data_IF_100963150272
#
_entry.id   IF_100963150272
#
_cell.length_a   1.000
_cell.length_b   1.000
_cell.length_c   1.000
_cell.angle_alpha   90.00
_cell.angle_beta   90.00
_cell.angle_gamma   90.00
#
_symmetry.space_group_name_H-M   'P 1'
#
loop_
_entity.id
_entity.type
_entity.pdbx_description
1 polymer ?
#
# COMPACT_ATOMS: atom_id res chain seq x y z
N UNK A 1 62.78 29.97 9.24
CA UNK A 1 62.15 29.07 10.48
C UNK A 1 60.80 30.11 10.62
N UNK A 2 59.87 29.71 11.08
CA UNK A 2 58.39 30.84 10.70
C UNK A 2 57.74 28.82 11.04
N UNK A 3 57.37 29.09 12.14
CA UNK A 3 56.03 28.32 13.03
C UNK A 3 54.48 28.80 12.13
N UNK A 4 54.01 28.14 11.69
CA UNK A 4 52.36 28.14 11.53
C UNK A 4 51.46 27.87 12.72
N UNK A 5 51.20 28.44 13.44
CA UNK A 5 50.38 27.78 14.42
C UNK A 5 48.75 27.32 13.88
N UNK A 6 48.32 26.84 13.57
CA UNK A 6 46.98 26.48 13.39
C UNK A 6 45.95 26.84 14.45
N UNK A 7 45.22 27.84 14.75
CA UNK A 7 44.17 27.84 16.00
C UNK A 7 42.80 26.74 14.91
N UNK A 8 42.38 25.90 15.96
CA UNK A 8 41.30 25.24 15.06
C UNK A 8 40.16 25.95 16.29
N UNK A 9 38.98 26.39 15.66
CA UNK A 9 38.14 27.00 15.98
C UNK A 9 36.71 26.15 16.09
N UNK A 10 36.81 25.52 17.41
CA UNK A 10 35.73 24.56 17.85
C UNK A 10 34.17 25.67 17.41
N UNK A 11 33.87 25.56 16.05
CA UNK A 11 32.22 25.87 15.72
C UNK A 11 31.45 25.08 16.41
N UNK A 12 31.14 25.14 17.42
CA UNK A 12 30.12 24.29 18.47
C UNK A 12 28.18 25.17 17.60
N UNK A 13 28.20 24.33 16.42
CA UNK A 13 26.80 24.56 16.12
C UNK A 13 25.81 24.22 17.46
N UNK A 14 25.51 25.18 18.53
CA UNK A 14 24.07 24.63 19.49
C UNK A 14 22.31 24.06 18.23
N UNK A 15 22.35 22.99 18.58
CA UNK A 15 21.23 22.30 18.13
C UNK A 15 20.07 23.39 18.24
N UNK A 16 19.19 24.05 17.73
CA UNK A 16 17.85 24.23 17.82
C UNK A 16 17.26 24.02 19.27
N UNK A 17 16.80 24.58 19.78
CA UNK A 17 15.92 23.67 20.76
C UNK A 17 14.76 22.54 20.03
N UNK A 18 14.58 21.66 21.16
CA UNK A 18 13.54 20.24 20.27
C UNK A 18 12.08 21.49 20.83
N UNK A 19 11.34 20.92 19.16
CA UNK A 19 9.80 21.70 19.53
C UNK A 19 9.26 20.97 20.40
N UNK A 20 8.58 21.78 21.27
CA UNK A 20 7.17 21.31 22.28
C UNK A 20 6.77 20.22 21.78
N UNK A 21 6.30 19.16 23.17
CA UNK A 21 5.40 18.04 22.68
C UNK A 21 4.15 18.16 22.29
N UNK A 22 4.19 17.83 21.74
CA UNK A 22 2.47 17.92 20.89
C UNK A 22 1.50 17.70 21.61
N UNK A 23 0.99 18.76 21.74
CA UNK A 23 -0.85 18.39 22.71
C UNK A 23 -1.61 18.65 21.30
N UNK A 24 -2.14 17.48 21.17
CA UNK A 24 -3.02 17.70 19.61
C UNK A 24 -4.15 18.87 20.13
N UNK A 25 -4.34 19.57 19.65
CA UNK A 25 -5.49 20.70 20.08
C UNK A 25 -6.31 20.07 19.40
N UNK A 26 -7.42 20.50 20.58
CA UNK A 26 -9.06 20.15 20.28
C UNK A 26 -9.34 20.51 18.67
N UNK A 27 -9.87 19.33 17.90
CA UNK A 27 -10.35 19.84 16.96
C UNK A 27 -11.58 20.78 16.95
N UNK A 28 -11.80 22.09 16.39
CA UNK A 28 -12.78 23.53 16.67
C UNK A 28 -14.23 22.14 16.92
N UNK A 29 -14.85 22.50 17.74
CA UNK A 29 -15.71 20.87 18.00
C UNK A 29 -17.07 22.02 17.54
N UNK A 30 -16.91 23.34 16.94
CA UNK A 30 -18.12 23.44 15.48
C UNK A 30 -18.31 22.97 14.50
N UNK A 31 -17.21 22.75 13.72
CA UNK A 31 -17.18 22.07 12.28
C UNK A 31 -17.89 20.87 12.27
N UNK A 32 -17.88 19.63 13.19
CA UNK A 32 -18.08 18.44 13.07
C UNK A 32 -20.03 18.48 13.34
N UNK A 33 -19.84 19.07 14.69
CA UNK A 33 -21.14 19.02 14.62
C UNK A 33 -22.55 19.94 14.24
N UNK A 34 -21.82 21.05 13.29
CA UNK A 34 -22.75 21.79 12.45
C UNK A 34 -22.73 21.00 11.01
N UNK A 35 -21.96 20.32 10.96
CA UNK A 35 -21.64 18.92 9.75
C UNK A 35 -22.91 18.10 10.02
N UNK A 36 -23.09 17.43 10.97
CA UNK A 36 -23.85 16.28 11.48
C UNK A 36 -25.39 17.02 11.08
N UNK A 37 -25.56 18.20 12.41
CA UNK A 37 -27.21 19.18 11.97
C UNK A 37 -27.54 18.94 10.50
N UNK A 38 -26.53 19.20 9.67
CA UNK A 38 -26.93 19.84 8.41
C UNK A 38 -27.05 18.67 7.76
N UNK A 39 -25.93 17.59 7.61
CA UNK A 39 -26.33 16.33 7.21
C UNK A 39 -27.88 15.90 7.47
N UNK A 40 -28.30 15.84 8.82
CA UNK A 40 -29.61 15.28 9.54
C UNK A 40 -30.75 16.20 8.81
N UNK A 41 -30.42 17.47 8.98
CA UNK A 41 -31.62 18.38 8.21
C UNK A 41 -32.04 17.88 6.70
N UNK A 42 -30.76 17.92 5.62
CA UNK A 42 -30.67 17.13 4.55
C UNK A 42 -31.53 15.87 4.02
N UNK A 43 -30.94 14.90 4.70
CA UNK A 43 -31.52 13.48 4.61
C UNK A 43 -32.65 13.60 5.33
N UNK A 44 -33.23 14.64 6.03
CA UNK A 44 -34.44 14.37 6.99
C UNK A 44 -35.71 14.99 5.71
N UNK A 45 -35.23 15.39 4.87
CA UNK A 45 -36.00 16.07 3.79
C UNK A 45 -36.50 15.16 2.94
N UNK A 46 -38.08 14.63 2.35
CA UNK A 46 -38.42 13.73 1.90
C UNK A 46 -38.02 13.73 0.12
N UNK A 47 -37.87 15.41 -0.29
CA UNK A 47 -37.59 15.37 -1.58
C UNK A 47 -36.37 16.11 -1.69
N UNK A 48 -35.25 16.00 -0.93
CA UNK A 48 -34.05 16.47 -1.09
C UNK A 48 -33.33 14.56 -1.72
N UNK A 49 -32.60 15.72 -2.52
CA UNK A 49 -31.52 14.38 -3.32
C UNK A 49 -30.05 15.02 -3.40
N UNK A 50 -28.85 14.41 -3.61
CA UNK A 50 -27.91 14.92 -4.08
C UNK A 50 -26.46 14.19 -3.90
N UNK A 51 -25.21 14.61 -4.11
CA UNK A 51 -24.33 13.70 -3.18
C UNK A 51 -23.65 14.60 -2.08
N UNK A 52 -23.01 13.57 -1.43
CA UNK A 52 -22.29 13.99 -0.35
C UNK A 52 -20.56 13.05 -0.86
N UNK A 53 -19.49 14.58 -0.50
CA UNK A 53 -17.90 13.93 -1.09
C UNK A 53 -17.49 13.91 0.21
N UNK A 54 -16.63 13.15 0.70
CA UNK A 54 -15.54 13.37 2.10
C UNK A 54 -14.30 12.97 0.75
N UNK A 55 -13.54 14.22 1.62
CA UNK A 55 -11.98 14.83 1.65
C UNK A 55 -11.56 14.36 2.53
N UNK A 56 -9.96 12.89 2.33
CA UNK A 56 -8.95 12.99 3.35
C UNK A 56 -7.74 13.39 2.96
N UNK A 57 -6.81 14.04 3.36
CA UNK A 57 -5.47 14.28 3.20
C UNK A 57 -4.19 13.07 3.78
N UNK A 58 -3.93 12.44 2.74
CA UNK A 58 -3.53 10.95 2.88
C UNK A 58 -2.00 11.18 3.87
N UNK A 59 -1.10 12.05 3.26
CA UNK A 59 0.05 12.14 4.01
C UNK A 59 0.64 13.24 4.57
N UNK A 60 -0.58 13.53 5.25
CA UNK A 60 -0.69 14.86 6.50
C UNK A 60 0.35 15.06 7.29
N UNK A 61 0.40 13.40 8.22
CA UNK A 61 1.53 13.13 9.17
C UNK A 61 2.53 12.96 8.93
N UNK A 62 3.00 12.88 7.60
CA UNK A 62 4.36 13.39 7.38
C UNK A 62 4.40 15.01 7.35
N UNK A 63 3.77 15.46 6.64
CA UNK A 63 4.11 17.20 6.18
C UNK A 63 4.19 17.96 7.56
N UNK A 64 3.47 17.16 9.10
CA UNK A 64 3.33 17.88 10.39
C UNK A 64 4.61 17.46 10.89
N UNK A 65 4.90 16.46 10.68
CA UNK A 65 6.60 16.02 11.04
C UNK A 65 7.46 17.24 10.30
N UNK A 66 7.55 17.39 9.33
CA UNK A 66 8.66 17.78 8.61
C UNK A 66 8.32 19.39 8.95
N UNK A 67 7.46 19.89 8.60
CA UNK A 67 6.84 21.51 8.79
C UNK A 67 6.74 22.37 9.89
N UNK A 68 5.70 21.10 11.01
CA UNK A 68 5.12 21.73 12.10
C UNK A 68 3.87 21.84 11.85
N UNK A 69 3.26 22.03 13.43
CA UNK A 69 1.70 22.62 13.30
C UNK A 69 1.07 23.66 12.95
N UNK A 70 1.72 24.77 12.93
CA UNK A 70 1.27 25.85 12.52
C UNK A 70 1.32 26.38 10.95
N UNK A 71 2.47 25.38 10.11
CA UNK A 71 2.18 25.24 8.67
C UNK A 71 1.08 24.86 8.00
N UNK A 72 1.14 23.74 8.81
CA UNK A 72 -0.43 21.85 8.88
C UNK A 72 -2.00 22.94 8.37
N UNK A 73 -1.64 23.81 9.93
CA UNK A 73 -2.94 24.22 10.00
C UNK A 73 -3.59 25.46 9.15
N UNK A 74 -2.24 26.00 8.51
CA UNK A 74 -2.60 27.24 7.24
C UNK A 74 -2.35 26.60 6.16
N UNK A 75 -1.95 25.07 5.69
CA UNK A 75 -2.27 24.62 4.72
C UNK A 75 -3.80 24.30 4.74
N UNK A 76 -4.15 23.66 5.38
CA UNK A 76 -5.88 23.28 6.00
C UNK A 76 -6.45 24.31 6.12
N UNK A 77 -6.29 25.51 6.43
CA UNK A 77 -6.87 26.63 5.58
C UNK A 77 -7.42 27.26 4.92
N UNK A 78 -6.16 26.97 3.90
CA UNK A 78 -6.34 27.19 2.47
C UNK A 78 -6.94 26.28 1.36
N UNK A 79 -6.72 24.89 1.91
CA UNK A 79 -7.21 24.22 1.64
C UNK A 79 -8.90 24.01 1.25
N UNK A 80 -9.40 24.40 2.93
CA UNK A 80 -10.94 25.20 3.10
C UNK A 80 -11.35 25.72 2.18
N UNK A 81 -10.13 27.19 2.05
CA UNK A 81 -10.91 28.42 1.40
C UNK A 81 -11.17 27.26 -0.14
N UNK A 82 -9.77 27.19 -0.95
CA UNK A 82 -10.22 26.75 -2.14
C UNK A 82 -11.34 26.11 -2.20
N UNK A 83 -12.01 24.50 -1.27
CA UNK A 83 -12.71 23.45 -0.94
C UNK A 83 -14.08 24.44 -1.69
N UNK A 84 -13.96 25.76 -0.37
CA UNK A 84 -15.14 26.94 -0.75
C UNK A 84 -15.80 27.48 -1.87
N UNK A 85 -14.30 27.91 -2.46
CA UNK A 85 -14.84 28.41 -3.85
C UNK A 85 -15.56 27.28 -4.67
N UNK A 86 -15.19 26.43 -4.85
CA UNK A 86 -15.44 25.04 -6.10
C UNK A 86 -17.22 24.63 -5.34
N UNK A 87 -17.52 24.69 -4.09
CA UNK A 87 -18.61 24.39 -3.58
C UNK A 87 -18.97 24.97 -2.67
N UNK A 88 -19.48 25.93 -3.29
CA UNK A 88 -20.32 27.26 -2.89
C UNK A 88 -20.92 27.25 -1.37
N UNK A 89 -20.02 26.93 -0.34
CA UNK A 89 -20.51 27.46 1.21
C UNK A 89 -20.62 25.70 1.76
N UNK A 90 -20.93 24.97 0.89
CA UNK A 90 -21.67 23.55 2.02
C UNK A 90 -19.94 22.69 2.06
N UNK A 91 -18.97 23.25 2.73
CA UNK A 91 -18.25 22.95 3.37
C UNK A 91 -17.56 22.93 5.29
N UNK A 92 -17.56 21.69 5.86
CA UNK A 92 -17.06 21.39 6.53
C UNK A 92 -16.17 20.69 7.17
N UNK A 93 -14.75 20.91 7.71
CA UNK A 93 -13.78 20.04 8.16
C UNK A 93 -14.43 19.62 9.56
N UNK A 94 -14.37 17.82 9.13
CA UNK A 94 -14.83 16.84 10.01
C UNK A 94 -14.19 16.69 10.96
N UNK A 95 -13.13 16.17 10.53
CA UNK A 95 -12.08 15.52 12.02
C UNK A 95 -10.91 15.64 11.59
N UNK A 96 -10.12 15.85 11.95
CA UNK A 96 -8.53 16.17 11.56
C UNK A 96 -8.08 16.81 10.54
N UNK A 97 -7.98 16.57 9.67
CA UNK A 97 -7.86 16.29 7.79
C UNK A 97 -8.86 15.89 7.09
N UNK A 98 -10.00 15.79 7.72
CA UNK A 98 -11.13 15.44 6.84
C UNK A 98 -12.06 16.55 6.17
N UNK A 99 -12.38 16.64 5.52
CA UNK A 99 -13.46 17.70 4.75
C UNK A 99 -14.61 16.88 4.06
N UNK A 100 -16.18 17.53 4.67
CA UNK A 100 -17.44 17.19 4.13
C UNK A 100 -17.75 18.05 3.47
N UNK A 101 -18.26 17.83 1.90
CA UNK A 101 -18.75 18.84 1.42
C UNK A 101 -20.53 18.32 0.45
N UNK A 102 -21.53 19.38 1.33
CA UNK A 102 -22.65 18.37 1.08
C UNK A 102 -23.56 19.31 -0.18
N UNK A 103 -23.31 18.07 -1.51
CA UNK A 103 -24.01 18.77 -2.95
C UNK A 103 -25.15 18.62 -3.20
N UNK A 104 -26.42 19.27 -2.99
CA UNK A 104 -27.82 19.26 -2.77
C UNK A 104 -28.06 19.14 -4.43
N UNK A 105 -29.21 18.44 -4.66
CA UNK A 105 -29.22 18.53 -6.19
C UNK A 105 -28.04 17.68 -7.24
N UNK A 106 -27.51 17.54 -6.85
CA UNK A 106 -26.34 17.52 -7.64
C UNK A 106 -26.37 16.23 -8.27
N UNK A 107 -26.05 15.21 -9.28
CA UNK A 107 -26.39 13.91 -9.85
C UNK A 107 -24.48 13.62 -9.48
N UNK A 108 -24.70 12.28 -9.58
CA UNK A 108 -22.73 11.43 -9.61
C UNK A 108 -22.34 11.74 -10.24
N UNK A 109 -22.64 12.18 -11.89
CA UNK A 109 -21.75 12.33 -12.66
C UNK A 109 -21.29 13.90 -12.39
N UNK A 110 -22.07 14.47 -11.84
CA UNK A 110 -21.91 16.40 -11.42
C UNK A 110 -20.62 16.30 -10.89
N UNK A 111 -21.04 15.39 -9.67
CA UNK A 111 -20.16 15.22 -8.25
C UNK A 111 -18.67 14.72 -8.76
N UNK A 112 -18.76 13.55 -9.46
CA UNK A 112 -17.93 13.41 -10.16
C UNK A 112 -16.48 13.99 -10.91
N UNK A 113 -17.47 14.91 -11.57
CA UNK A 113 -16.55 16.17 -12.23
C UNK A 113 -16.09 16.87 -11.37
N UNK A 114 -16.99 17.36 -10.75
CA UNK A 114 -16.42 17.86 -9.57
C UNK A 114 -15.18 17.48 -8.46
N UNK A 115 -15.02 16.24 -7.93
CA UNK A 115 -14.25 15.70 -7.61
C UNK A 115 -12.95 15.70 -8.61
N UNK A 116 -13.24 15.51 -9.34
CA UNK A 116 -11.91 15.27 -10.72
C UNK A 116 -11.07 16.46 -10.37
N UNK A 117 -11.95 17.75 -10.77
CA UNK A 117 -11.78 19.20 -10.79
C UNK A 117 -10.75 19.63 -9.31
N UNK A 118 -11.30 19.01 -8.24
CA UNK A 118 -11.02 19.42 -6.73
C UNK A 118 -9.13 18.33 -6.86
N UNK A 119 -9.40 16.81 -7.04
CA UNK A 119 -7.50 16.35 -6.80
C UNK A 119 -6.79 17.04 -8.06
N UNK A 120 -7.27 17.45 -9.32
CA UNK A 120 -6.74 18.00 -10.14
C UNK A 120 -5.70 19.25 -9.25
N UNK A 121 -6.02 20.31 -8.79
CA UNK A 121 -5.73 20.65 -7.31
C UNK A 121 -4.63 20.21 -6.75
N UNK A 122 -4.92 18.79 -5.96
CA UNK A 122 -3.74 18.64 -5.52
C UNK A 122 -2.26 17.63 -6.24
N UNK A 123 -2.51 17.60 -7.91
CA UNK A 123 -1.50 17.35 -8.22
C UNK A 123 -0.34 18.57 -8.61
N UNK A 124 -0.52 19.50 -7.94
CA UNK A 124 0.34 20.66 -7.53
C UNK A 124 0.60 21.08 -6.18
N UNK A 125 1.99 22.13 -6.50
CA UNK A 125 2.59 22.41 -4.91
C UNK A 125 1.21 23.38 -4.36
N UNK A 126 1.05 23.27 -2.97
CA UNK A 126 0.97 23.81 -2.16
C UNK A 126 2.00 25.16 -1.40
N UNK A 127 1.54 26.85 -1.57
CA UNK A 127 2.61 27.37 -1.90
C UNK A 127 2.05 28.05 0.51
N UNK A 128 2.89 27.89 1.26
CA UNK A 128 2.26 28.33 2.29
C UNK A 128 3.63 28.89 2.89
N UNK A 129 3.61 30.14 3.38
CA UNK A 129 4.99 31.25 4.06
C UNK A 129 6.30 31.19 2.87
N UNK A 130 5.90 31.01 1.85
CA UNK A 130 6.63 30.73 1.06
C UNK A 130 7.84 30.02 0.11
N UNK A 131 7.15 28.43 0.96
CA UNK A 131 7.77 26.97 1.08
C UNK A 131 6.74 26.29 0.20
N UNK A 132 7.17 25.37 -0.67
CA UNK A 132 6.58 24.47 -1.22
C UNK A 132 5.77 23.44 -0.69
N UNK A 133 4.81 22.45 -0.81
CA UNK A 133 4.78 21.56 -0.58
C UNK A 133 3.46 20.30 -1.13
N UNK A 134 3.76 19.39 -1.71
CA UNK A 134 2.59 18.39 -2.09
C UNK A 134 2.28 17.86 -1.00
N UNK A 135 0.69 17.59 -1.34
CA UNK A 135 -0.24 17.14 -0.19
C UNK A 135 -1.31 16.30 -1.48
N UNK A 136 -1.13 15.25 -0.94
CA UNK A 136 -2.19 14.24 -1.52
C UNK A 136 -3.45 13.98 -0.91
N UNK A 137 -4.58 13.56 -2.18
CA UNK A 137 -5.95 13.34 -1.34
C UNK A 137 -7.04 12.63 -1.79
N UNK A 138 -7.91 12.07 -1.33
CA UNK A 138 -8.46 10.72 -1.40
C UNK A 138 -10.08 11.36 -1.45
N UNK A 139 -10.64 11.20 -2.19
CA UNK A 139 -12.06 11.74 -2.23
C UNK A 139 -13.33 10.14 -2.37
N UNK A 140 -14.15 9.99 -1.15
CA UNK A 140 -15.44 9.32 -1.32
C UNK A 140 -16.41 10.17 -1.95
N UNK A 141 -17.14 9.77 -2.58
CA UNK A 141 -18.94 10.22 -3.35
C UNK A 141 -19.82 8.89 -2.81
N UNK A 142 -20.83 9.99 -2.04
CA UNK A 142 -22.14 8.71 -1.76
C UNK A 142 -23.23 9.81 -2.29
N UNK A 143 -24.44 9.11 -2.89
CA UNK A 143 -25.70 9.72 -3.63
C UNK A 143 -26.90 9.37 -2.08
N UNK A 144 -27.38 10.24 -1.82
CA UNK A 144 -28.56 10.25 -1.21
C UNK A 144 -29.68 10.73 -1.96
N UNK A 145 -31.52 10.31 -1.45
CA UNK A 145 -31.00 8.67 -0.15
C UNK A 145 -30.71 7.99 -1.27
N UNK A 146 -30.49 7.92 -2.27
CA UNK A 146 -30.03 6.04 -3.35
C UNK A 146 -29.65 5.29 -2.32
N UNK A 147 -28.48 5.84 -1.72
CA UNK A 147 -27.06 4.67 -0.98
C UNK A 147 -27.29 4.93 0.34
N UNK A 148 -28.00 6.25 1.10
CA UNK A 148 -28.08 6.25 2.47
C UNK A 148 -29.26 6.73 2.72
N UNK A 149 -30.23 6.08 3.75
CA UNK A 149 -30.85 6.86 4.21
C UNK A 149 -30.83 7.77 5.77
N UNK A 150 -29.63 8.16 6.48
CA UNK A 150 -29.12 8.48 7.83
C UNK A 150 -27.90 9.03 7.29
N UNK A 151 -27.66 9.90 8.57
CA UNK A 151 -26.22 10.60 8.41
C UNK A 151 -25.02 9.68 9.12
N UNK A 152 -25.25 8.72 10.19
CA UNK A 152 -24.87 7.51 10.53
C UNK A 152 -24.23 6.51 8.79
N UNK A 153 -25.21 6.30 8.32
CA UNK A 153 -25.20 5.16 7.30
C UNK A 153 -24.11 5.79 6.04
N UNK A 154 -24.74 7.13 5.79
CA UNK A 154 -23.85 7.89 4.95
C UNK A 154 -22.53 8.12 5.32
N UNK A 155 -22.05 8.15 6.17
CA UNK A 155 -20.41 8.51 7.21
C UNK A 155 -19.71 7.46 6.49
N UNK A 156 -20.40 6.71 7.03
CA UNK A 156 -19.54 4.80 6.93
C UNK A 156 -19.34 4.79 5.42
N UNK A 157 -20.47 4.85 4.56
CA UNK A 157 -20.28 4.54 3.08
C UNK A 157 -19.10 5.52 2.68
N UNK A 158 -19.35 6.64 3.09
CA UNK A 158 -18.09 7.49 2.25
C UNK A 158 -16.82 7.55 2.92
N UNK A 159 -16.67 6.73 3.91
CA UNK A 159 -15.10 6.19 4.95
C UNK A 159 -14.93 4.56 3.71
N UNK A 160 -15.51 3.76 3.57
CA UNK A 160 -15.61 3.10 2.59
C UNK A 160 -15.05 3.47 1.28
N UNK A 161 -16.07 4.29 0.59
CA UNK A 161 -15.49 5.02 -0.66
C UNK A 161 -13.84 5.64 -0.36
N UNK A 162 -13.82 6.15 0.63
CA UNK A 162 -12.53 6.91 0.44
C UNK A 162 -11.29 5.59 0.27
N UNK A 163 -11.41 4.23 1.56
CA UNK A 163 -10.88 3.59 1.49
C UNK A 163 -10.29 3.18 0.14
N UNK A 164 -11.62 2.57 -0.25
CA UNK A 164 -11.27 2.05 -2.03
C UNK A 164 -10.85 3.15 -2.69
N UNK A 165 -10.75 4.70 -2.73
CA UNK A 165 -9.61 5.52 -3.90
C UNK A 165 -8.08 5.88 -3.25
N UNK A 166 -8.16 5.33 -1.73
CA UNK A 166 -6.98 5.01 -1.48
C UNK A 166 -5.95 3.68 -2.08
N UNK A 167 -6.78 2.77 -2.83
CA UNK A 167 -6.15 1.40 -3.11
C UNK A 167 -5.99 2.17 -4.45
N UNK A 168 -6.33 2.87 -5.42
CA UNK A 168 -5.83 3.17 -7.15
C UNK A 168 -4.94 3.65 -6.77
N UNK A 169 -4.48 4.86 -5.50
CA UNK A 169 -3.17 5.51 -5.41
C UNK A 169 -3.49 6.66 -5.28
N UNK A 170 -2.47 7.92 -4.89
CA UNK A 170 -2.91 9.20 -4.93
C UNK A 170 -3.79 9.80 -5.87
N UNK A 171 -4.03 11.15 -5.12
CA UNK A 171 -5.32 11.81 -5.63
C UNK A 171 -6.27 10.90 -6.41
N UNK A 172 -7.18 9.73 -6.06
CA UNK A 172 -8.15 9.06 -6.59
C UNK A 172 -9.29 9.73 -5.91
N UNK A 173 -10.63 9.51 -6.75
CA UNK A 173 -11.98 9.59 -6.57
C UNK A 173 -12.59 7.68 -6.37
N UNK A 174 -13.58 7.34 -5.60
CA UNK A 174 -14.35 6.23 -5.71
C UNK A 174 -15.87 6.47 -5.25
N UNK A 175 -16.97 6.18 -5.87
CA UNK A 175 -18.46 6.54 -5.76
C UNK A 175 -18.62 5.00 -5.39
N UNK A 176 -19.51 5.47 -3.82
CA UNK A 176 -19.96 3.91 -3.35
C UNK A 176 -20.52 3.56 -3.89
N UNK A 177 -20.66 2.11 -3.86
CA UNK A 177 -21.55 1.12 -4.24
C UNK A 177 -21.22 -0.01 -3.52
N UNK A 178 -22.79 -0.65 -3.06
CA UNK A 178 -23.18 -1.82 -2.20
C UNK A 178 -21.76 -2.95 -2.02
N UNK A 179 -21.07 -3.48 -3.01
CA UNK A 179 -20.47 -4.23 -3.22
C UNK A 179 -18.65 -4.03 -2.56
N UNK A 180 -18.62 -2.51 -2.80
CA UNK A 180 -17.66 -2.08 -1.45
C UNK A 180 -17.70 -2.72 -0.61
N UNK A 181 -18.88 -2.72 0.68
CA UNK A 181 -18.99 -3.54 1.38
C UNK A 181 -19.06 -4.36 1.62
N UNK A 182 -19.53 -5.55 0.72
CA UNK A 182 -19.23 -7.17 0.94
C UNK A 182 -17.87 -7.30 0.69
N UNK A 183 -17.09 -6.72 -0.25
CA UNK A 183 -15.01 -6.34 -0.58
C UNK A 183 -14.63 -6.16 0.27
N UNK A 184 -15.40 -5.11 1.54
CA UNK A 184 -14.17 -4.79 3.00
C UNK A 184 -14.64 -6.09 3.90
N UNK A 185 -16.04 -6.67 4.10
CA UNK A 185 -16.15 -7.70 4.99
C UNK A 185 -15.13 -8.64 5.15
N UNK A 186 -15.44 -9.10 3.22
CA UNK A 186 -14.58 -10.07 2.80
C UNK A 186 -13.15 -10.35 3.39
N UNK A 187 -12.09 -9.01 2.85
CA UNK A 187 -10.84 -8.74 3.12
C UNK A 187 -10.67 -8.75 4.76
N UNK A 188 -11.81 -8.14 5.57
CA UNK A 188 -11.14 -8.41 6.80
C UNK A 188 -11.57 -9.66 7.26
N UNK A 189 -12.58 -10.32 7.08
CA UNK A 189 -12.62 -11.98 6.81
C UNK A 189 -11.24 -12.89 7.14
N UNK A 190 -10.36 -12.59 5.60
CA UNK A 190 -8.81 -12.95 4.88
C UNK A 190 -8.23 -12.86 5.75
N UNK A 191 -8.35 -11.32 6.68
CA UNK A 191 -7.21 -10.91 7.19
C UNK A 191 -7.47 -11.45 8.36
N UNK A 192 -8.00 -11.41 9.13
CA UNK A 192 -8.27 -12.29 10.36
C UNK A 192 -7.97 -13.83 10.35
N UNK A 193 -8.49 -14.32 9.23
CA UNK A 193 -8.13 -15.95 9.12
C UNK A 193 -6.63 -15.87 9.06
N UNK A 194 -6.41 -15.56 8.44
CA UNK A 194 -4.49 -15.57 8.03
C UNK A 194 -3.54 -15.49 9.03
N UNK A 195 -4.03 -15.09 9.88
CA UNK A 195 -3.08 -14.93 11.52
C UNK A 195 -3.48 -16.41 12.25
N UNK A 196 -4.44 -17.29 11.91
CA UNK A 196 -4.69 -18.47 12.55
C UNK A 196 -4.05 -19.66 11.31
N UNK A 197 -4.52 -19.31 10.12
CA UNK A 197 -3.94 -19.91 9.27
C UNK A 197 -3.01 -20.87 8.70
N UNK A 198 -1.48 -19.94 9.36
CA UNK A 198 -0.20 -20.32 9.33
C UNK A 198 -0.20 -21.35 10.91
N UNK A 199 -0.68 -20.86 11.69
CA UNK A 199 -0.81 -21.88 13.25
C UNK A 199 -1.18 -23.31 13.10
N UNK A 200 -2.63 -22.82 12.02
CA UNK A 200 -2.94 -25.00 11.31
C UNK A 200 -2.26 -25.70 10.37
N UNK A 201 -1.82 -24.67 10.10
CA UNK A 201 -1.29 -25.24 8.78
C UNK A 201 -2.58 -25.51 7.57
N UNK A 202 -2.82 -24.35 7.54
CA UNK A 202 -3.78 -24.28 6.27
C UNK A 202 -3.90 -23.75 5.12
N UNK A 203 -3.05 -23.41 5.36
CA UNK A 203 -2.01 -22.64 4.05
C UNK A 203 -1.45 -23.69 3.06
N UNK A 204 -2.03 -23.93 2.04
CA UNK A 204 -1.55 -24.76 1.23
C UNK A 204 -0.46 -24.35 -0.09
N UNK A 205 0.55 -24.96 -0.05
CA UNK A 205 1.55 -24.59 -1.69
C UNK A 205 1.35 -25.48 -2.47
N UNK A 206 1.18 -24.85 -3.38
CA UNK A 206 1.24 -25.63 -4.55
C UNK A 206 1.76 -25.11 -5.80
N UNK A 207 2.43 -26.36 -7.32
CA UNK A 207 3.09 -26.27 -7.40
C UNK A 207 2.81 -26.38 -9.12
N UNK A 208 2.82 -25.45 -9.83
CA UNK A 208 2.95 -25.09 -11.23
C UNK A 208 4.27 -25.47 -12.34
N UNK A 209 4.02 -27.12 -12.93
CA UNK A 209 5.03 -27.13 -13.42
C UNK A 209 5.48 -26.61 -14.71
N UNK A 210 6.69 -25.81 -15.41
CA UNK A 210 6.76 -25.20 -16.11
C UNK A 210 7.37 -26.01 -17.42
N UNK A 211 6.94 -26.47 -18.86
CA UNK A 211 7.75 -27.25 -19.49
C UNK A 211 8.78 -26.19 -20.29
N UNK A 212 9.62 -27.10 -20.53
CA UNK A 212 10.76 -26.13 -21.28
C UNK A 212 10.76 -26.88 -22.53
N UNK A 213 10.73 -26.20 -23.53
CA UNK A 213 10.54 -26.57 -25.05
C UNK A 213 11.40 -26.99 -25.81
N UNK A 214 12.79 -26.45 -25.14
CA UNK A 214 14.15 -27.42 -25.92
C UNK A 214 14.24 -28.26 -25.40
N UNK A 215 14.24 -28.53 -24.39
CA UNK A 215 14.45 -29.95 -23.77
C UNK A 215 13.30 -30.99 -23.92
N UNK A 216 12.09 -30.43 -24.28
CA UNK A 216 11.01 -31.40 -24.54
C UNK A 216 10.55 -31.87 -22.91
N UNK A 217 10.70 -31.58 -22.17
CA UNK A 217 10.00 -31.91 -20.37
C UNK A 217 9.64 -30.85 -19.89
N UNK A 218 9.02 -31.07 -18.22
CA UNK A 218 8.87 -30.13 -17.22
C UNK A 218 10.26 -30.18 -16.55
N UNK A 219 10.81 -28.82 -16.47
CA UNK A 219 12.01 -28.95 -15.77
C UNK A 219 12.32 -27.81 -14.25
N UNK A 220 11.15 -27.15 -14.47
CA UNK A 220 10.52 -26.05 -13.14
C UNK A 220 9.38 -26.43 -12.77
N UNK A 221 9.21 -25.41 -11.35
CA UNK A 221 7.89 -25.29 -11.03
C UNK A 221 8.01 -23.69 -10.13
N UNK A 222 6.68 -23.13 -10.49
CA UNK A 222 6.55 -22.25 -10.06
C UNK A 222 5.30 -22.50 -8.64
N UNK A 223 6.00 -22.35 -7.13
CA UNK A 223 4.47 -22.20 -6.17
C UNK A 223 3.89 -21.16 -6.39
N UNK A 224 2.58 -21.24 -5.72
CA UNK A 224 1.77 -20.81 -5.65
C UNK A 224 1.17 -21.54 -3.93
N UNK A 225 0.24 -20.32 -3.55
CA UNK A 225 -0.53 -20.56 -2.29
C UNK A 225 -2.11 -19.83 -2.37
N UNK A 226 -2.58 -20.93 -1.77
CA UNK A 226 -4.11 -20.95 -1.71
C UNK A 226 -4.58 -21.32 -0.28
N UNK A 227 -6.05 -20.89 0.32
CA UNK A 227 -6.36 -21.04 1.27
C UNK A 227 -7.63 -21.29 1.23
N UNK A 228 -8.58 -22.22 1.73
CA UNK A 228 -10.05 -22.57 1.88
C UNK A 228 -10.46 -21.69 3.56
N UNK A 229 -11.14 -20.78 3.52
CA UNK A 229 -12.27 -20.43 4.52
C UNK A 229 -13.20 -20.76 4.41
N UNK A 230 -13.72 -21.01 5.76
CA UNK A 230 -15.06 -21.57 5.22
C UNK A 230 -16.49 -20.49 5.57
N UNK A 231 -17.40 -20.00 4.73
CA UNK A 231 -18.05 -19.66 3.92
C UNK A 231 -18.00 -18.13 3.34
N UNK A 232 -16.27 -18.31 2.85
CA UNK A 232 -15.74 -17.41 1.91
C UNK A 232 -15.83 -18.27 0.73
N UNK A 233 -14.95 -19.35 0.75
CA UNK A 233 -14.26 -20.39 0.06
C UNK A 233 -13.02 -20.40 -0.43
N UNK A 234 -12.48 -20.72 -1.48
CA UNK A 234 -10.76 -20.89 -1.53
C UNK A 234 -10.56 -19.21 -2.30
N UNK A 235 -9.60 -19.01 -1.49
CA UNK A 235 -9.24 -17.85 -1.59
C UNK A 235 -7.40 -18.27 -2.25
N UNK A 236 -7.34 -17.33 -3.77
CA UNK A 236 -5.71 -17.35 -4.08
C UNK A 236 -4.97 -16.63 -3.70
N UNK A 237 -3.75 -16.78 -3.72
CA UNK A 237 -2.79 -16.07 -3.36
C UNK A 237 -2.49 -14.07 -3.58
N UNK A 238 -3.38 -14.02 -5.32
CA UNK A 238 -3.62 -12.61 -5.82
C UNK A 238 -4.48 -11.80 -4.85
N UNK A 239 -5.22 -12.78 -4.50
CA UNK A 239 -6.13 -11.64 -3.08
C UNK A 239 -5.92 -11.81 -2.04
N UNK A 240 -5.02 -12.49 -1.16
CA UNK A 240 -4.86 -12.25 -0.09
C UNK A 240 -3.30 -12.21 0.17
N UNK A 241 -2.19 -12.31 -0.60
CA UNK A 241 -0.77 -11.50 -0.28
C UNK A 241 -1.32 -10.14 -0.13
N UNK A 242 -1.60 -9.17 -0.70
CA UNK A 242 -1.67 -7.46 -0.33
C UNK A 242 -2.42 -7.66 0.88
N UNK A 243 -3.70 -8.20 1.41
CA UNK A 243 -4.11 -8.18 2.71
C UNK A 243 -3.11 -8.49 3.68
N UNK A 244 -2.16 -9.68 3.47
CA UNK A 244 -1.13 -10.29 4.38
C UNK A 244 -0.37 -9.01 4.82
N UNK A 245 0.76 -8.39 3.03
CA UNK A 245 1.40 -6.81 3.49
C UNK A 245 0.57 -6.19 3.93
N UNK A 246 -0.79 -5.89 4.08
CA UNK A 246 -0.84 -4.50 4.89
C UNK A 246 -1.30 -4.87 6.22
N UNK A 247 -1.59 -5.80 6.96
CA UNK A 247 -1.63 -6.68 8.27
C UNK A 247 -0.47 -6.60 8.54
N UNK A 248 0.79 -6.69 7.71
CA UNK A 248 1.97 -7.15 8.48
C UNK A 248 2.35 -8.54 8.49
N UNK A 249 1.37 -9.81 7.70
CA UNK A 249 1.39 -10.86 8.23
C UNK A 249 2.21 -11.63 7.24
N UNK A 250 2.74 -10.77 5.89
CA UNK A 250 3.22 -11.31 4.76
C UNK A 250 4.82 -11.91 5.02
N UNK A 251 5.28 -11.52 6.28
CA UNK A 251 6.42 -11.99 6.20
C UNK A 251 6.61 -13.78 6.97
N UNK A 252 5.18 -14.07 7.82
CA UNK A 252 5.01 -14.95 8.26
C UNK A 252 4.83 -16.60 7.27
N UNK A 253 4.00 -15.88 6.31
CA UNK A 253 3.72 -16.60 4.91
C UNK A 253 4.84 -16.64 3.91
N UNK A 254 5.50 -15.95 3.59
CA UNK A 254 6.88 -16.06 2.65
C UNK A 254 8.04 -17.05 3.39
N UNK A 255 8.27 -16.78 4.84
CA UNK A 255 8.78 -17.50 5.43
C UNK A 255 8.16 -18.83 5.40
N UNK A 256 6.99 -19.29 5.78
CA UNK A 256 6.39 -20.48 5.45
C UNK A 256 6.41 -21.42 4.17
N UNK A 257 6.17 -20.51 2.87
CA UNK A 257 6.42 -21.00 1.68
C UNK A 257 7.83 -20.97 1.08
N UNK A 258 8.85 -20.48 1.86
CA UNK A 258 10.15 -20.51 1.73
C UNK A 258 10.58 -22.05 1.93
N UNK A 259 10.43 -22.60 3.58
CA UNK A 259 10.21 -23.72 4.34
C UNK A 259 9.36 -24.80 3.40
N UNK A 260 8.48 -24.61 2.90
CA UNK A 260 7.65 -25.70 2.15
C UNK A 260 8.33 -25.80 0.88
N UNK A 261 8.88 -25.15 0.24
CA UNK A 261 9.63 -25.14 -0.77
C UNK A 261 10.88 -25.79 -0.83
N UNK A 262 11.58 -25.86 0.32
CA UNK A 262 12.90 -26.44 0.89
C UNK A 262 12.58 -27.62 0.66
N UNK A 263 11.62 -28.05 1.66
CA UNK A 263 11.23 -29.49 2.14
C UNK A 263 10.75 -29.95 0.37
N UNK A 264 10.13 -29.85 -0.01
CA UNK A 264 9.64 -29.64 -1.25
C UNK A 264 11.09 -30.61 -2.37
N UNK A 265 12.06 -29.74 -2.83
CA UNK A 265 13.11 -29.78 -2.89
C UNK A 265 13.94 -31.17 -2.69
N UNK A 266 13.92 -30.80 -1.55
CA UNK A 266 14.66 -32.42 -0.99
C UNK A 266 13.95 -33.50 -0.68
N UNK A 267 12.82 -33.25 -1.08
CA UNK A 267 11.76 -34.92 -1.51
C UNK A 267 12.07 -34.59 -2.92
N UNK A 268 12.17 -34.43 -3.82
CA UNK A 268 12.81 -34.33 -5.20
C UNK A 268 13.86 -35.30 -5.45
N UNK A 269 14.73 -34.29 -4.86
CA UNK A 269 16.49 -34.53 -5.17
C UNK A 269 16.38 -36.17 -4.64
N UNK A 270 15.26 -36.78 -3.52
CA UNK A 270 15.54 -38.46 -2.44
C UNK A 270 15.03 -38.82 -3.74
N UNK A 271 13.72 -38.71 -4.41
CA UNK A 271 13.09 -39.44 -5.11
C UNK A 271 14.07 -39.87 -6.67
N UNK A 272 14.63 -39.06 -6.74
CA UNK A 272 16.22 -39.38 -8.25
C UNK A 272 15.31 -38.12 -9.25
N UNK A 273 14.12 -37.46 -8.76
CA UNK A 273 13.74 -36.84 -9.63
C UNK A 273 14.79 -35.50 -10.55
N UNK A 274 14.92 -35.30 -12.09
CA UNK A 274 15.46 -34.46 -12.52
C UNK A 274 14.47 -33.33 -12.95
N UNK A 275 15.14 -32.17 -12.25
CA UNK A 275 14.55 -30.65 -12.20
C UNK A 275 15.47 -29.52 -12.41
N UNK A 276 15.14 -28.35 -12.90
CA UNK A 276 16.12 -27.12 -12.79
C UNK A 276 16.03 -26.57 -11.27
N UNK A 277 14.88 -26.01 -11.43
CA UNK A 277 14.19 -25.65 -10.07
C UNK A 277 13.23 -25.30 -9.36
N UNK A 278 12.79 -24.83 -8.24
CA UNK A 278 11.29 -24.82 -7.51
C UNK A 278 11.67 -23.20 -7.27
N UNK A 279 10.76 -22.06 -7.94
CA UNK A 279 10.53 -20.73 -7.70
C UNK A 279 9.89 -20.39 -7.04
N UNK A 280 9.62 -19.30 -6.20
CA UNK A 280 9.04 -19.19 -5.33
C UNK A 280 8.38 -17.54 -5.51
N UNK A 281 7.46 -16.39 -5.42
CA UNK A 281 7.51 -15.29 -5.32
C UNK A 281 7.18 -15.00 -4.00
N UNK A 282 8.65 -13.71 -4.08
CA UNK A 282 8.65 -12.89 -3.14
C UNK A 282 8.09 -11.46 -3.10
N UNK A 283 7.52 -11.21 -1.87
CA UNK A 283 6.86 -9.94 -1.53
C UNK A 283 8.37 -9.20 -1.34
N UNK A 284 7.87 -7.73 -2.11
CA UNK A 284 9.39 -7.03 -2.15
C UNK A 284 9.64 -6.21 -0.43
N UNK A 285 8.74 -6.15 0.16
CA UNK A 285 8.33 -6.10 1.67
C UNK A 285 9.36 -7.21 2.62
N UNK A 286 9.56 -8.68 1.94
CA UNK A 286 10.56 -9.61 2.46
C UNK A 286 12.12 -9.36 2.08
N UNK A 287 12.09 -8.76 0.80
CA UNK A 287 13.51 -8.65 0.80
C UNK A 287 14.50 -7.62 1.08
N UNK A 288 13.72 -6.66 1.98
CA UNK A 288 13.94 -5.60 2.76
C UNK A 288 14.37 -5.89 4.41
N UNK A 289 13.77 -7.11 5.02
CA UNK A 289 13.83 -7.44 5.96
C UNK A 289 15.16 -7.68 6.37
N UNK A 290 15.99 -7.47 6.94
CA UNK A 290 16.81 -8.13 7.90
C UNK A 290 17.44 -9.01 8.11
N UNK A 291 16.52 -10.12 8.22
CA UNK A 291 17.07 -11.37 8.68
C UNK A 291 16.58 -12.45 7.28
N UNK A 292 16.24 -11.73 6.47
CA UNK A 292 15.25 -12.08 5.19
C UNK A 292 16.72 -13.26 4.43
N UNK A 293 18.27 -12.94 4.50
CA UNK A 293 19.12 -13.99 3.50
C UNK A 293 19.17 -14.74 4.61
N UNK A 294 19.43 -14.53 6.30
CA UNK A 294 19.64 -15.49 6.85
C UNK A 294 18.55 -16.73 7.01
N UNK A 295 17.20 -16.35 6.82
CA UNK A 295 16.31 -17.31 6.36
C UNK A 295 16.48 -18.05 5.28
N UNK A 296 16.18 -17.33 4.25
CA UNK A 296 16.78 -18.33 2.90
C UNK A 296 18.45 -19.04 2.89
N UNK A 297 19.48 -18.45 3.51
CA UNK A 297 20.95 -19.31 4.49
C UNK A 297 20.26 -21.05 4.76
N UNK A 298 19.56 -20.69 5.94
CA UNK A 298 18.90 -21.18 6.92
C UNK A 298 17.88 -22.50 6.18
N UNK A 299 17.06 -22.54 5.58
CA UNK A 299 16.61 -23.03 4.46
C UNK A 299 17.48 -23.91 3.38
N UNK A 300 18.30 -23.45 3.19
CA UNK A 300 19.37 -23.75 1.83
C UNK A 300 19.96 -24.93 2.82
N UNK A 301 20.67 -25.00 4.08
CA UNK A 301 21.32 -25.70 4.56
C UNK A 301 20.28 -26.82 5.34
N UNK A 302 19.54 -26.36 6.17
CA UNK A 302 18.59 -27.50 6.88
C UNK A 302 18.42 -28.55 5.29
N UNK A 303 18.14 -28.09 4.37
CA UNK A 303 16.92 -29.09 3.09
C UNK A 303 18.46 -29.56 2.40
N UNK A 304 19.47 -29.08 2.77
CA UNK A 304 21.03 -29.21 2.12
C UNK A 304 20.53 -29.30 0.60
N UNK A 305 20.15 -27.91 -0.20
CA UNK A 305 19.32 -27.56 -1.52
C UNK A 305 21.25 -27.05 -2.54
N UNK A 306 20.69 -27.95 -3.32
CA UNK A 306 22.34 -27.67 -4.46
C UNK A 306 22.00 -26.08 -4.98
N UNK A 307 22.93 -25.75 -5.77
CA UNK A 307 22.65 -24.10 -6.11
C UNK A 307 22.12 -24.13 -7.57
N UNK A 308 21.52 -23.34 -7.96
CA UNK A 308 20.59 -23.43 -8.68
C UNK A 308 19.07 -24.07 -8.59
N UNK A 309 18.77 -24.66 -7.62
CA UNK A 309 17.40 -25.22 -7.05
C UNK A 309 16.32 -25.09 -6.48
N UNK A 310 16.76 -23.65 -5.99
CA UNK A 310 16.01 -22.28 -5.59
C UNK A 310 15.99 -21.52 -6.14
N UNK A 311 14.67 -20.83 -6.55
CA UNK A 311 14.60 -19.62 -7.41
C UNK A 311 13.58 -18.60 -6.81
N UNK A 312 14.05 -17.35 -6.73
CA UNK A 312 13.05 -16.71 -6.22
C UNK A 312 12.42 -15.57 -7.20
N UNK A 313 11.49 -15.63 -6.98
CA UNK A 313 10.42 -14.57 -8.26
C UNK A 313 10.18 -12.79 -7.64
N UNK A 314 10.86 -12.34 -7.85
CA UNK A 314 10.46 -10.53 -7.86
C UNK A 314 9.36 -10.15 -9.21
N UNK A 315 8.69 -9.69 -8.46
CA UNK A 315 7.86 -8.80 -9.92
C UNK A 315 8.64 -7.03 -9.87
N UNK A 316 8.05 -6.97 -11.52
CA UNK A 316 9.10 -5.50 -11.82
C UNK A 316 8.66 -4.48 -11.35
N UNK A 317 7.56 -4.32 -10.85
CA UNK A 317 7.17 -3.06 -10.39
C UNK A 317 7.49 -3.26 -8.64
N UNK A 318 8.17 -3.64 -8.18
CA UNK A 318 8.30 -3.81 -7.02
C UNK A 318 9.53 -3.36 -7.39
N UNK A 319 10.46 -2.94 -8.05
CA UNK A 319 12.09 -2.38 -8.00
C UNK A 319 11.76 -1.10 -8.35
N UNK A 320 10.77 -0.61 -8.59
CA UNK A 320 10.58 1.04 -8.67
C UNK A 320 10.34 1.64 -7.74
N UNK A 321 10.09 1.07 -6.44
CA UNK A 321 10.25 1.96 -5.22
C UNK A 321 11.24 1.74 -3.60
N UNK A 322 12.49 0.95 -4.33
CA UNK A 322 12.86 0.63 -3.23
C UNK A 322 14.37 0.47 -3.74
N UNK A 323 15.08 0.94 -4.63
CA UNK A 323 16.35 0.44 -5.34
C UNK A 323 17.39 0.16 -4.90
N UNK A 324 17.86 0.96 -3.76
CA UNK A 324 19.09 1.26 -2.96
C UNK A 324 19.34 -0.66 -2.08
N UNK A 325 18.25 -1.11 -1.42
CA UNK A 325 18.30 -1.99 -0.24
C UNK A 325 18.30 -3.47 -0.94
N UNK A 326 17.55 -3.51 -2.28
CA UNK A 326 17.28 -4.19 -2.67
C UNK A 326 18.45 -5.56 -3.88
N UNK A 327 18.84 -4.40 -4.39
CA UNK A 327 19.99 -5.08 -5.02
C UNK A 327 21.17 -5.21 -4.29
N UNK A 328 21.14 -5.21 -2.86
CA UNK A 328 22.27 -5.81 -2.41
C UNK A 328 21.72 -7.21 -1.90
N UNK A 329 20.41 -7.08 -1.46
CA UNK A 329 19.92 -8.68 -1.43
C UNK A 329 19.75 -9.46 -2.31
N UNK A 330 19.50 -9.02 -3.29
CA UNK A 330 19.20 -9.65 -4.49
C UNK A 330 21.06 -10.28 -4.92
N UNK A 331 21.96 -9.49 -5.09
CA UNK A 331 23.26 -10.20 -5.27
C UNK A 331 24.02 -10.86 -3.89
N UNK A 332 23.30 -10.81 -2.61
CA UNK A 332 23.52 -11.96 -2.14
C UNK A 332 23.04 -12.92 -2.01
N UNK A 333 21.88 -13.20 -2.58
CA UNK A 333 21.42 -14.20 -2.87
C UNK A 333 21.24 -14.84 -4.13
N UNK A 334 21.84 -14.50 -4.83
CA UNK A 334 22.82 -14.38 -6.04
C UNK A 334 24.18 -15.04 -5.52
N UNK A 335 25.09 -14.48 -5.02
CA UNK A 335 26.08 -15.19 -4.38
C UNK A 335 26.02 -16.68 -3.47
N UNK A 336 24.84 -16.65 -3.19
CA UNK A 336 24.45 -17.92 -2.65
C UNK A 336 23.99 -19.26 -3.48
N UNK A 337 24.15 -18.75 -4.64
CA UNK A 337 23.59 -19.70 -5.46
C UNK A 337 22.05 -20.07 -5.61
N UNK A 338 21.10 -19.19 -5.37
CA UNK A 338 19.82 -18.84 -5.87
C UNK A 338 19.70 -18.26 -6.65
N UNK A 339 18.79 -18.72 -7.79
CA UNK A 339 18.28 -18.11 -9.15
C UNK A 339 17.35 -16.85 -8.73
N UNK A 340 17.50 -16.37 -9.29
CA UNK A 340 16.66 -14.77 -9.59
C UNK A 340 15.39 -14.34 -10.50
N UNK A 341 14.57 -14.53 -10.42
CA UNK A 341 13.64 -14.79 -11.60
C UNK A 341 13.06 -12.96 -11.51
N UNK A 342 12.96 -12.14 -12.64
CA UNK A 342 11.97 -11.25 -12.88
C UNK A 342 10.69 -11.52 -13.99
N UNK A 343 9.71 -11.36 -12.79
CA UNK A 343 7.85 -11.41 -12.95
C UNK A 343 7.46 -10.15 -13.73
N UNK A 344 6.79 -10.19 -14.86
CA UNK A 344 5.67 -9.54 -14.96
C UNK A 344 6.78 -8.16 -16.23
N UNK A 345 7.68 -8.63 -16.36
CA UNK A 345 9.08 -7.43 -17.25
C UNK A 345 8.07 -6.36 -17.93
N UNK A 346 8.38 -5.03 -17.80
CA UNK A 346 7.71 -4.62 -19.00
C UNK A 346 6.71 -4.14 -18.57
N UNK A 347 5.72 -4.38 -17.57
CA UNK A 347 4.80 -3.51 -16.87
C UNK A 347 4.86 -2.38 -16.23
N UNK A 348 6.04 -2.22 -15.27
CA UNK A 348 6.67 -1.32 -14.59
C UNK A 348 6.62 -0.03 -14.64
N UNK A 349 7.64 0.83 -14.34
CA UNK A 349 7.93 1.77 -14.71
C UNK A 349 9.32 1.80 -14.51
N UNK A 350 9.90 0.50 -14.49
CA UNK A 350 11.60 0.61 -14.65
C UNK A 350 11.87 0.47 -16.03
N UNK A 351 13.19 0.91 -16.25
CA UNK A 351 13.76 1.68 -17.70
C UNK A 351 13.98 -0.14 -17.96
N UNK A 352 14.42 -0.33 -19.16
CA UNK A 352 14.78 -1.92 -19.73
C UNK A 352 16.07 -2.07 -19.02
N UNK A 353 17.03 -0.68 -19.35
CA UNK A 353 18.45 -0.68 -18.71
C UNK A 353 18.28 -1.23 -17.47
N UNK A 354 17.62 -1.06 -16.37
CA UNK A 354 18.11 -1.45 -14.69
C UNK A 354 17.96 -2.77 -15.08
N UNK A 355 17.58 -3.85 -15.96
CA UNK A 355 17.35 -5.33 -15.55
C UNK A 355 19.41 -5.62 -15.43
N UNK A 356 20.20 -4.89 -16.69
CA UNK A 356 21.19 -5.00 -17.00
C UNK A 356 22.23 -5.05 -15.66
N UNK A 357 21.82 -4.70 -14.31
CA UNK A 357 22.48 -3.91 -13.37
C UNK A 357 22.20 -5.18 -12.82
N UNK A 358 21.29 -5.91 -12.24
CA UNK A 358 20.31 -7.04 -11.34
C UNK A 358 21.25 -8.13 -12.11
N UNK A 359 20.98 -8.86 -11.22
CA UNK A 359 21.94 -10.11 -11.10
C UNK A 359 20.33 -11.28 -11.45
N UNK A 360 19.89 -11.26 -12.31
CA UNK A 360 18.75 -11.75 -12.78
C UNK A 360 19.13 -12.72 -13.79
N UNK A 361 18.46 -13.97 -13.93
CA UNK A 361 18.74 -15.57 -14.22
C UNK A 361 17.59 -15.65 -15.15
N UNK A 362 16.68 -15.31 -14.97
CA UNK A 362 15.01 -15.64 -15.77
C UNK A 362 14.61 -14.49 -15.63
N UNK A 363 13.88 -13.66 -16.95
CA UNK A 363 12.46 -13.26 -17.18
C UNK A 363 11.27 -14.09 -17.79
N UNK A 364 10.34 -13.96 -17.04
CA UNK A 364 9.03 -13.56 -17.35
C UNK A 364 8.30 -12.66 -17.59
N UNK A 365 7.40 -12.88 -19.01
CA UNK A 365 6.54 -11.84 -20.08
C UNK A 365 5.13 -11.80 -19.42
#
# INVERSE_FOLDING_TARGET
>A
MGLFQHKKEKNTAELPPAPPAFTPAEPSGDGRALCLQRLEETLGSPSSKGVVLKLYLENFKSLNKSFGYEYCEELLSQIKGYLGEMAEGNIYRYIGVEFIIILEQYSEGQASDLADEILGRFENVWKIRGVDCLCSAQIGLCSYPGHAANADELLKRLDLAVAFAAECGPNQMSVYDSNMHTQFVRRQSIAMYLQTALEKHELEVRYRPTYCLKEGRFTRADSYMRIFIQGIGLVGAAEFLPIAEDSGQIRAIGYYALDHAGKSIADLLASGSEFDSICIPVSPILLVQEDFIDQVKRVIETYRIPEGKLALEVDDSALSSIYLNVNITMQELYDMGVELVMNNFGSGCAPVTSILDLPVNTVKL
#
